data_IF_597910198526
#
_entry.id   IF_597910198526
#
_cell.length_a   1.000
_cell.length_b   1.000
_cell.length_c   1.000
_cell.angle_alpha   90.00
_cell.angle_beta   90.00
_cell.angle_gamma   90.00
#
_symmetry.space_group_name_H-M   'P 1'
#
loop_
_entity.id
_entity.type
_entity.pdbx_description
1 polymer ?
#
# COMPACT_ATOMS: atom_id res chain seq x y z
N UNK A 1 -15.82 -5.55 -12.14
CA UNK A 1 -15.57 -5.47 -10.98
C UNK A 1 -13.46 -6.14 -11.15
N UNK A 2 -13.39 -7.01 -11.96
CA UNK A 2 -11.98 -7.21 -12.75
C UNK A 2 -11.59 -6.04 -13.25
N UNK A 3 -11.82 -5.39 -13.69
CA UNK A 3 -11.15 -3.98 -14.15
C UNK A 3 -11.31 -3.20 -13.17
N UNK A 4 -11.64 -2.63 -12.09
CA UNK A 4 -11.37 -1.82 -11.13
C UNK A 4 -10.32 -2.55 -10.14
N UNK A 5 -10.27 -4.13 -10.34
CA UNK A 5 -9.32 -4.79 -9.79
C UNK A 5 -8.14 -4.26 -10.42
N UNK A 6 -8.03 -4.79 -11.56
CA UNK A 6 -6.61 -4.13 -12.32
C UNK A 6 -6.44 -3.25 -12.69
N UNK A 7 -7.07 -2.35 -12.61
CA UNK A 7 -7.25 -0.57 -12.47
C UNK A 7 -6.57 -0.17 -11.37
N UNK A 8 -6.97 -0.55 -10.40
CA UNK A 8 -6.61 -0.38 -9.39
C UNK A 8 -4.67 -0.57 -8.80
N UNK A 9 -4.84 -1.81 -9.19
CA UNK A 9 -2.99 -2.67 -8.95
C UNK A 9 -2.00 -1.27 -10.02
N UNK A 10 -2.60 -1.39 -10.94
CA UNK A 10 -2.19 -0.50 -12.04
C UNK A 10 -1.84 0.92 -11.11
N UNK A 11 -2.89 1.43 -10.62
CA UNK A 11 -2.44 3.01 -10.00
C UNK A 11 -1.79 2.94 -8.81
N UNK A 12 -1.70 1.50 -8.15
CA UNK A 12 -1.16 1.65 -7.09
C UNK A 12 0.24 1.13 -7.43
N UNK A 13 1.16 0.68 -8.50
CA UNK A 13 2.21 0.58 -8.87
C UNK A 13 2.64 1.70 -9.18
N UNK A 14 1.79 2.74 -9.95
CA UNK A 14 2.51 4.01 -10.12
C UNK A 14 2.18 4.89 -8.94
N UNK A 15 1.77 4.68 -7.88
CA UNK A 15 1.67 5.18 -6.38
C UNK A 15 3.16 4.87 -5.78
N UNK A 16 3.77 3.60 -5.76
CA UNK A 16 4.61 3.01 -5.35
C UNK A 16 5.95 3.88 -5.70
N UNK A 17 5.74 3.68 -7.44
CA UNK A 17 7.10 4.75 -8.01
C UNK A 17 7.25 5.85 -7.72
N UNK A 18 5.63 6.95 -7.49
CA UNK A 18 5.89 8.14 -7.03
C UNK A 18 6.63 8.12 -5.48
N UNK A 19 6.32 7.00 -4.33
CA UNK A 19 6.60 7.11 -3.14
C UNK A 19 8.22 7.28 -3.34
N UNK A 20 8.63 5.98 -4.32
CA UNK A 20 10.05 5.60 -4.26
C UNK A 20 10.60 6.29 -5.08
N UNK A 21 10.56 7.79 -5.45
CA UNK A 21 11.16 8.86 -5.73
C UNK A 21 11.30 10.12 -5.41
N UNK A 22 10.35 9.90 -3.95
CA UNK A 22 10.43 10.42 -2.81
C UNK A 22 11.58 10.46 -1.57
N UNK A 23 11.42 8.87 -1.43
CA UNK A 23 12.41 8.76 -0.64
C UNK A 23 13.87 7.76 -0.95
N UNK A 24 15.36 7.82 -0.50
CA UNK A 24 16.13 7.43 -0.90
C UNK A 24 15.91 5.59 -0.30
N UNK A 25 15.50 5.97 0.84
CA UNK A 25 15.02 4.69 1.61
C UNK A 25 14.32 4.04 1.01
N UNK A 26 13.86 3.65 0.12
CA UNK A 26 12.47 3.07 -0.48
C UNK A 26 12.63 3.07 -1.60
N UNK A 27 13.08 1.50 -2.27
CA UNK A 27 13.88 1.26 -3.09
C UNK A 27 12.65 0.28 -3.93
N UNK A 28 12.33 1.12 -5.37
CA UNK A 28 11.74 0.07 -6.37
C UNK A 28 12.42 -0.19 -7.42
N UNK A 29 12.47 -1.46 -8.54
CA UNK A 29 13.49 -1.79 -9.49
C UNK A 29 12.32 -1.66 -10.60
N UNK A 30 12.05 -0.78 -11.17
CA UNK A 30 10.84 -0.22 -12.58
C UNK A 30 9.24 -1.22 -12.18
N UNK A 31 9.36 -0.79 -13.35
CA UNK A 31 7.41 -0.41 -13.30
C UNK A 31 6.80 -2.30 -12.83
N UNK A 32 7.93 -3.09 -13.65
CA UNK A 32 7.45 -4.43 -13.54
C UNK A 32 7.14 -4.64 -12.06
N UNK A 33 8.63 -4.73 -11.69
CA UNK A 33 8.36 -4.71 -10.15
C UNK A 33 7.13 -4.26 -9.08
N UNK A 34 6.96 -2.78 -9.41
CA UNK A 34 5.76 -1.98 -8.96
C UNK A 34 4.94 -2.70 -9.18
N UNK A 35 4.12 -3.23 -10.21
CA UNK A 35 2.84 -4.26 -10.52
C UNK A 35 2.94 -5.06 -9.33
N UNK A 36 3.97 -6.16 -9.30
CA UNK A 36 3.94 -7.29 -8.35
C UNK A 36 3.92 -7.23 -7.51
N UNK A 37 4.57 -5.87 -6.97
CA UNK A 37 4.30 -5.35 -5.51
C UNK A 37 3.01 -5.12 -4.69
N UNK A 38 2.65 -4.35 -6.09
CA UNK A 38 0.90 -3.99 -6.23
C UNK A 38 -0.02 -5.07 -6.31
N UNK A 39 0.35 -6.53 -6.54
CA UNK A 39 -0.32 -7.11 -6.55
C UNK A 39 0.01 -7.50 -5.53
N UNK A 40 0.83 -7.99 -5.09
CA UNK A 40 0.74 -8.63 -3.40
C UNK A 40 0.64 -8.02 -2.35
N UNK A 41 0.29 -6.41 -2.63
CA UNK A 41 -0.13 -5.68 -1.49
C UNK A 41 -1.64 -5.88 -1.62
N UNK A 42 -2.24 -6.11 -3.11
CA UNK A 42 -3.40 -6.03 -3.14
C UNK A 42 -4.31 -7.65 -2.53
N UNK A 43 -3.08 -8.67 -2.41
CA UNK A 43 -3.41 -10.21 -1.83
C UNK A 43 -3.37 -9.69 -0.20
N UNK A 44 -2.62 -9.19 0.35
CA UNK A 44 -2.38 -9.23 1.51
C UNK A 44 -3.14 -8.55 2.06
N UNK A 45 -3.94 -6.99 1.54
CA UNK A 45 -5.09 -6.22 2.13
C UNK A 45 -6.22 -6.81 1.87
N UNK A 46 -6.38 -7.78 1.58
CA UNK A 46 -7.58 -8.51 0.72
C UNK A 46 -7.71 -10.11 2.20
N UNK A 47 -6.33 -10.53 2.12
CA UNK A 47 -6.85 -12.10 3.21
C UNK A 47 -5.88 -11.26 4.62
N UNK A 48 -4.74 -10.36 4.66
CA UNK A 48 -3.93 -10.33 5.91
C UNK A 48 -4.46 -9.49 6.71
N UNK A 49 -4.83 -8.60 6.19
CA UNK A 49 -5.21 -6.84 6.62
C UNK A 49 -6.80 -6.95 7.57
N UNK A 50 -7.58 -7.55 6.96
CA UNK A 50 -8.85 -7.69 7.58
C UNK A 50 -8.50 -8.36 9.23
N UNK A 51 -7.76 -9.40 8.98
CA UNK A 51 -7.59 -10.25 10.24
C UNK A 51 -6.87 -9.17 11.09
N UNK A 52 -5.83 -8.57 10.75
CA UNK A 52 -4.72 -7.79 11.79
C UNK A 52 -5.68 -6.34 12.34
N UNK A 53 -6.74 -6.13 11.76
CA UNK A 53 -7.65 -5.36 12.18
C UNK A 53 -8.78 -5.62 13.02
N UNK A 54 -9.11 -6.27 13.59
CA UNK A 54 -9.83 -7.31 14.07
C UNK A 54 -9.11 -7.55 15.06
N UNK A 55 -8.14 -7.94 14.91
CA UNK A 55 -7.31 -8.36 16.42
C UNK A 55 -6.56 -7.23 16.84
N UNK A 56 -6.42 -6.20 16.22
CA UNK A 56 -6.15 -4.73 16.73
C UNK A 56 -6.86 -3.88 17.04
N UNK A 57 -8.33 -4.48 16.72
CA UNK A 57 -9.66 -3.11 17.21
C UNK A 57 -9.68 -2.27 18.21
N UNK A 58 -9.11 -3.15 19.61
CA UNK A 58 -8.98 -2.32 20.78
C UNK A 58 -7.89 -0.98 20.45
N UNK A 59 -6.90 -1.41 20.24
CA UNK A 59 -5.84 -0.29 20.03
C UNK A 59 -6.20 0.48 18.63
N UNK A 60 -7.03 0.13 17.54
CA UNK A 60 -7.24 1.16 16.55
C UNK A 60 -8.27 1.81 17.30
N UNK A 61 -9.31 1.84 18.04
CA UNK A 61 -10.38 2.30 18.33
C UNK A 61 -10.15 3.53 19.46
N UNK A 62 -8.87 3.60 20.17
CA UNK A 62 -8.28 4.30 21.26
C UNK A 62 -7.43 5.13 20.44
N UNK A 63 -6.47 5.09 19.39
CA UNK A 63 -6.04 5.95 18.60
C UNK A 63 -6.48 6.22 17.81
N UNK A 64 -7.94 6.32 17.54
CA UNK A 64 -8.45 6.95 16.46
C UNK A 64 -8.42 6.79 15.27
N UNK A 65 -8.05 5.53 15.04
CA UNK A 65 -7.86 4.35 13.27
C UNK A 65 -6.40 5.41 13.10
N UNK A 66 -6.10 5.70 13.91
CA UNK A 66 -3.99 5.71 13.84
C UNK A 66 -3.11 4.58 13.89
N UNK A 67 -3.82 3.86 14.65
CA UNK A 67 -2.91 2.26 14.56
C UNK A 67 -3.32 1.74 12.63
N UNK A 68 -3.97 2.16 12.10
CA UNK A 68 -4.52 1.67 10.68
C UNK A 68 -2.94 1.86 10.02
N UNK A 69 -2.39 3.59 10.30
CA UNK A 69 -0.90 3.74 9.23
C UNK A 69 -0.08 2.08 9.50
N UNK A 70 -0.36 2.21 10.83
CA UNK A 70 0.77 1.20 11.33
C UNK A 70 0.60 -0.24 10.98
N UNK A 71 -0.83 -0.58 10.29
CA UNK A 71 -1.00 -2.06 10.04
C UNK A 71 -0.91 -1.96 8.26
N UNK A 72 -1.24 -0.73 7.84
CA UNK A 72 -0.51 -0.72 6.41
C UNK A 72 1.18 -0.45 6.10
N UNK A 73 2.01 0.22 7.05
CA UNK A 73 3.38 -0.11 7.08
C UNK A 73 3.57 -1.53 7.02
N UNK A 74 2.93 -2.37 8.32
CA UNK A 74 3.09 -3.65 8.26
C UNK A 74 2.85 -4.84 7.32
N UNK A 75 2.08 -4.20 6.15
CA UNK A 75 1.36 -4.70 4.82
C UNK A 75 2.65 -4.93 4.20
N UNK A 76 3.20 -3.62 4.12
CA UNK A 76 4.29 -3.20 3.18
C UNK A 76 5.73 -3.75 3.19
N UNK A 77 5.89 -4.49 5.11
CA UNK A 77 7.21 -4.83 5.30
C UNK A 77 6.79 -6.09 4.78
N UNK A 78 5.96 -6.77 5.47
CA UNK A 78 6.06 -8.55 4.79
C UNK A 78 5.69 -8.18 3.09
N UNK A 79 5.76 -7.24 1.86
CA UNK A 79 5.57 -7.18 0.86
C UNK A 79 7.18 -7.38 0.40
N UNK A 80 7.94 -6.58 1.20
CA UNK A 80 9.17 -6.34 0.98
C UNK A 80 9.67 -7.47 1.47
N UNK A 81 8.93 -8.79 2.35
CA UNK A 81 9.62 -9.86 2.50
C UNK A 81 9.88 -10.79 1.61
N UNK A 82 8.61 -9.97 0.85
CA UNK A 82 8.38 -11.47 -0.38
C UNK A 82 9.48 -11.53 -1.59
N UNK A 83 9.26 -9.93 -1.58
CA UNK A 83 9.95 -9.44 -3.08
C UNK A 83 11.37 -9.42 -2.96
N UNK A 84 11.67 -9.38 -1.86
CA UNK A 84 13.24 -9.27 -2.00
C UNK A 84 14.08 -8.04 -2.22
N UNK A 85 15.38 -8.36 -2.72
CA UNK A 85 16.32 -7.23 -2.82
C UNK A 85 15.58 -6.24 -4.25
N UNK A 86 14.63 -6.05 -4.81
CA UNK A 86 14.05 -5.57 -6.17
C UNK A 86 12.94 -4.78 -5.43
N UNK A 87 12.33 -5.00 -3.87
CA UNK A 87 11.40 -3.69 -3.26
C UNK A 87 12.37 -3.65 -1.54
N UNK A 88 12.88 -2.64 -1.02
CA UNK A 88 13.56 -2.63 -0.38
C UNK A 88 12.68 -1.23 0.08
N UNK A 89 12.49 -1.45 1.71
CA UNK A 89 11.76 0.01 2.29
C UNK A 89 12.95 -0.12 3.81
N UNK A 90 13.72 0.85 3.63
CA UNK A 90 14.81 0.93 5.01
C UNK A 90 14.02 1.21 6.43
N UNK A 91 13.47 0.28 7.28
CA UNK A 91 13.36 0.75 8.67
C UNK A 91 12.07 1.30 8.29
N UNK A 92 11.05 0.66 9.35
CA UNK A 92 9.94 0.43 10.28
C UNK A 92 9.17 2.13 9.86
N UNK A 93 9.67 3.12 9.94
CA UNK A 93 9.82 4.66 9.87
C UNK A 93 9.30 5.13 8.53
N UNK A 94 10.30 4.62 7.67
CA UNK A 94 10.15 4.84 6.45
C UNK A 94 9.00 3.85 5.94
N UNK A 95 8.70 3.18 6.72
CA UNK A 95 7.44 2.04 5.98
C UNK A 95 6.33 3.07 6.21
N UNK A 96 6.06 3.25 7.38
CA UNK A 96 5.05 3.99 8.07
C UNK A 96 4.60 5.76 7.58
N UNK A 97 5.57 6.49 7.22
CA UNK A 97 5.82 7.81 6.34
C UNK A 97 5.53 6.90 4.77
N UNK A 98 5.94 6.00 3.97
CA UNK A 98 5.33 5.80 3.20
C UNK A 98 3.69 5.30 3.27
N UNK A 99 3.39 4.32 3.96
CA UNK A 99 1.80 4.07 4.48
C UNK A 99 1.35 5.18 4.34
N UNK A 100 1.56 6.37 5.01
CA UNK A 100 0.39 7.96 4.78
C UNK A 100 0.57 7.95 3.91
N UNK A 101 1.33 8.52 2.97
CA UNK A 101 1.50 9.01 2.28
C UNK A 101 0.81 8.15 0.51
N UNK A 102 1.19 6.91 0.43
CA UNK A 102 0.26 6.17 -0.30
C UNK A 102 -1.02 5.84 -0.02
N UNK A 103 -1.76 6.11 1.57
CA UNK A 103 -3.20 6.24 1.76
C UNK A 103 -3.36 7.26 1.00
N UNK A 104 -2.96 8.36 1.27
CA UNK A 104 -3.46 9.64 0.34
C UNK A 104 -3.51 9.65 -0.63
N UNK A 105 -2.61 9.26 -1.53
CA UNK A 105 -2.30 8.81 -3.03
C UNK A 105 -3.56 7.79 -3.70
N UNK A 106 -3.89 7.28 -2.49
CA UNK A 106 -4.56 6.11 -3.03
C UNK A 106 -6.20 6.46 -2.51
N UNK A 107 -6.24 7.38 -1.90
CA UNK A 107 -7.69 8.51 -1.26
C UNK A 107 -7.85 9.20 -2.41
N UNK A 108 -6.94 9.90 -3.38
CA UNK A 108 -6.85 10.51 -4.55
C UNK A 108 -7.57 9.94 -5.88
N UNK A 109 -6.66 8.87 -5.79
CA UNK A 109 -6.65 7.70 -6.95
C UNK A 109 -7.85 6.71 -7.23
N UNK A 110 -8.38 6.84 -5.87
CA UNK A 110 -9.92 6.23 -5.51
C UNK A 110 -10.96 7.03 -6.33
N UNK A 111 -10.77 8.12 -6.05
CA UNK A 111 -12.11 9.17 -5.96
C UNK A 111 -11.65 9.02 -7.93
N UNK A 112 -10.53 9.75 -8.44
CA UNK A 112 -10.05 9.35 -9.83
C UNK A 112 -10.95 8.48 -10.62
N UNK A 113 -10.37 6.95 -10.26
CA UNK A 113 -11.25 6.12 -11.02
C UNK A 113 -12.71 6.22 -10.67
N UNK A 114 -13.38 6.17 -9.64
CA UNK A 114 -14.39 5.97 -9.53
C UNK A 114 -15.45 7.18 -10.41
N UNK A 115 -14.89 8.45 -10.33
CA UNK A 115 -15.02 9.11 -11.45
C UNK A 115 -15.39 8.93 -12.64
N UNK A 116 -14.10 8.48 -13.21
CA UNK A 116 -14.18 8.15 -14.38
C UNK A 116 -15.02 6.48 -14.52
N UNK A 117 -14.82 5.95 -13.88
CA UNK A 117 -16.12 4.78 -14.20
C UNK A 117 -16.96 4.56 -13.54
N UNK A 118 -17.31 5.56 -13.35
CA UNK A 118 -18.84 5.50 -12.81
C UNK A 118 -20.28 6.19 -14.10
N UNK A 119 -21.18 5.71 -14.54
CA UNK A 119 -22.08 6.00 -15.14
C UNK A 119 -23.04 5.59 -15.67
#
# INVERSE_FOLDING_TARGET
MLQRGLLSIFLNAIALILVSNIFDSFHLEGFGTALLASFILAALNTVVKPILIILTLPITVISLGLFLFVINALTLMITQSVMGPSFVIEGFGTAIIAAIILSIINLILSKFVKDTLRY
#
